data_IF_245183127382
#
_entry.id   IF_245183127382
#
_cell.length_a   1.000
_cell.length_b   1.000
_cell.length_c   1.000
_cell.angle_alpha   90.00
_cell.angle_beta   90.00
_cell.angle_gamma   90.00
#
_symmetry.space_group_name_H-M   'P 1'
#
loop_
_entity.id
_entity.type
_entity.pdbx_description
1 polymer ?
#
# COMPACT_ATOMS: atom_id res chain seq x y z
N UNK A 1 32.51 -51.01 19.71
CA UNK A 1 33.97 -50.78 20.01
C UNK A 1 34.65 -49.30 19.72
N UNK A 2 35.31 -48.73 20.34
CA UNK A 2 35.97 -47.44 20.99
C UNK A 2 36.21 -46.32 20.37
N UNK A 3 35.79 -45.10 20.34
CA UNK A 3 35.96 -44.34 21.76
C UNK A 3 37.69 -43.93 21.05
N UNK A 4 37.59 -42.52 21.05
CA UNK A 4 38.37 -41.32 21.37
C UNK A 4 38.65 -40.39 20.90
N UNK A 5 38.45 -39.28 21.49
CA UNK A 5 38.51 -38.47 22.58
C UNK A 5 40.13 -37.63 22.40
N UNK A 6 40.25 -36.59 22.23
CA UNK A 6 41.25 -35.77 22.68
C UNK A 6 41.24 -33.85 22.17
N UNK A 7 40.85 -33.31 22.84
CA UNK A 7 40.89 -32.16 23.93
C UNK A 7 42.07 -30.90 23.49
N UNK A 8 41.62 -29.98 23.82
CA UNK A 8 42.41 -29.14 24.38
C UNK A 8 43.75 -28.17 23.88
N UNK A 9 43.52 -27.16 23.76
CA UNK A 9 44.21 -25.59 23.13
C UNK A 9 43.91 -24.31 23.77
N UNK A 10 43.29 -24.37 25.08
CA UNK A 10 43.61 -22.71 25.14
C UNK A 10 44.74 -21.81 24.98
N UNK A 11 44.21 -20.20 25.28
CA UNK A 11 45.48 -19.60 25.60
C UNK A 11 45.16 -18.27 25.23
N UNK A 12 44.77 -17.15 26.29
CA UNK A 12 44.08 -15.71 26.77
C UNK A 12 45.64 -14.96 26.69
N UNK A 13 45.16 -13.77 26.07
CA UNK A 13 45.99 -12.78 26.91
C UNK A 13 45.20 -11.48 27.03
N UNK A 14 45.03 -10.89 27.93
CA UNK A 14 44.53 -9.42 28.63
C UNK A 14 45.68 -8.41 28.00
N UNK A 15 45.20 -7.50 27.82
CA UNK A 15 46.38 -6.30 28.30
C UNK A 15 45.46 -4.81 28.87
N UNK A 16 45.42 -4.64 29.82
CA UNK A 16 44.51 -3.28 30.09
C UNK A 16 45.76 -2.39 30.18
N UNK A 17 44.83 -0.80 29.86
CA UNK A 17 45.81 -0.37 29.65
C UNK A 17 44.76 1.02 29.76
N UNK A 18 44.50 1.55 31.48
CA UNK A 18 44.03 2.69 32.14
C UNK A 18 45.05 3.93 31.95
N UNK A 19 43.90 4.97 31.57
CA UNK A 19 44.44 6.54 32.00
C UNK A 19 43.15 7.34 32.49
N UNK A 20 43.04 7.97 33.12
CA UNK A 20 41.65 8.74 33.83
C UNK A 20 42.37 10.20 33.92
N UNK A 21 41.19 10.61 34.24
CA UNK A 21 40.49 12.04 34.80
C UNK A 21 40.85 13.39 33.40
N UNK A 22 40.18 13.95 33.50
CA UNK A 22 38.92 14.66 34.28
C UNK A 22 38.25 16.21 33.69
N UNK A 23 37.25 16.34 34.26
CA UNK A 23 36.35 18.24 34.01
C UNK A 23 35.26 18.00 32.98
N UNK A 24 34.05 18.08 34.31
CA UNK A 24 32.54 18.87 34.10
C UNK A 24 32.95 19.77 33.01
N UNK A 25 31.42 19.90 32.48
CA UNK A 25 31.17 20.91 31.85
C UNK A 25 29.32 20.57 31.38
N UNK A 26 28.39 20.48 31.95
CA UNK A 26 26.81 20.62 31.19
C UNK A 26 26.78 21.07 29.70
N UNK A 27 25.79 20.33 28.92
CA UNK A 27 24.78 21.07 28.30
C UNK A 27 23.89 19.59 27.23
N UNK A 28 22.69 19.48 27.74
CA UNK A 28 21.77 18.60 27.21
C UNK A 28 21.72 19.00 25.56
N UNK A 29 21.85 18.31 24.82
CA UNK A 29 21.19 18.08 23.16
C UNK A 29 20.59 16.69 23.18
N UNK A 30 19.23 16.55 23.36
CA UNK A 30 18.66 15.16 22.96
C UNK A 30 19.16 14.68 21.36
N UNK A 31 20.41 13.52 21.14
CA UNK A 31 20.37 12.88 19.86
C UNK A 31 18.75 12.32 19.65
N UNK A 32 18.20 12.25 18.71
CA UNK A 32 17.33 11.22 18.45
C UNK A 32 17.94 10.22 17.58
N UNK A 33 17.82 9.17 18.15
CA UNK A 33 18.07 8.01 17.91
C UNK A 33 18.16 7.58 16.28
N UNK A 34 18.79 7.84 15.30
CA UNK A 34 18.78 7.36 13.81
C UNK A 34 19.20 6.06 13.83
N UNK A 35 18.17 4.84 13.90
CA UNK A 35 18.53 3.52 14.37
C UNK A 35 18.39 3.09 12.61
N UNK A 36 19.38 2.63 12.26
CA UNK A 36 19.53 1.59 11.03
C UNK A 36 18.69 1.42 9.95
N UNK A 37 19.36 1.91 8.94
CA UNK A 37 19.40 1.91 7.72
C UNK A 37 20.16 0.65 7.22
N UNK A 38 20.21 -0.91 8.00
CA UNK A 38 21.25 -1.85 7.34
C UNK A 38 20.87 -2.37 6.34
N UNK A 39 20.80 -1.67 5.13
CA UNK A 39 20.62 -2.66 3.49
C UNK A 39 22.11 -2.94 3.41
N UNK A 40 22.20 -4.13 2.84
CA UNK A 40 23.08 -5.28 2.76
C UNK A 40 24.47 -4.37 1.97
N UNK A 41 25.53 -4.19 2.61
CA UNK A 41 26.65 -3.86 1.68
C UNK A 41 26.85 -4.88 1.19
N UNK A 42 26.65 -5.25 -0.13
CA UNK A 42 26.92 -6.23 -1.15
C UNK A 42 28.11 -5.69 -1.58
N UNK A 43 29.28 -6.98 -1.96
CA UNK A 43 30.34 -6.72 -2.30
C UNK A 43 30.29 -5.61 -3.83
N UNK A 44 31.45 -5.20 -4.07
CA UNK A 44 31.79 -4.05 -5.29
C UNK A 44 31.06 -4.27 -6.65
N UNK A 45 29.90 -4.19 -7.13
CA UNK A 45 28.95 -4.51 -8.11
C UNK A 45 28.46 -3.39 -7.88
N UNK A 46 27.32 -2.82 -9.46
CA UNK A 46 26.25 -1.99 -9.81
C UNK A 46 25.13 -2.73 -9.15
N UNK A 47 23.91 -2.38 -8.15
CA UNK A 47 23.09 -2.47 -8.29
C UNK A 47 22.41 -1.82 -9.12
N UNK A 48 20.98 -2.62 -8.94
CA UNK A 48 19.50 -1.74 -9.08
C UNK A 48 18.81 -0.80 -8.03
N UNK A 49 19.19 0.34 -7.88
CA UNK A 49 18.16 1.15 -6.93
C UNK A 49 16.47 1.30 -6.92
N UNK A 50 15.73 1.36 -6.44
CA UNK A 50 14.43 1.08 -5.94
C UNK A 50 13.88 1.57 -4.78
N UNK A 51 13.49 3.03 -5.12
CA UNK A 51 13.04 3.67 -4.11
C UNK A 51 11.22 3.24 -3.83
N UNK A 52 11.47 3.61 -2.55
CA UNK A 52 9.54 3.45 -1.94
C UNK A 52 9.53 4.62 -1.56
N UNK A 53 8.39 5.00 -1.44
CA UNK A 53 7.47 6.33 -0.63
C UNK A 53 6.24 6.26 -0.21
N UNK A 54 6.00 6.30 0.97
CA UNK A 54 4.24 5.87 1.76
C UNK A 54 4.62 6.30 3.38
N UNK A 55 3.27 6.37 3.82
CA UNK A 55 3.02 7.23 4.91
C UNK A 55 3.58 5.32 5.95
N UNK A 56 4.49 5.49 6.98
CA UNK A 56 4.68 4.58 8.25
C UNK A 56 4.55 5.05 9.08
N UNK A 57 4.12 5.80 9.08
CA UNK A 57 3.71 6.90 10.53
C UNK A 57 2.14 7.20 10.44
N UNK A 58 1.44 8.13 11.40
CA UNK A 58 -0.06 8.53 11.04
C UNK A 58 -1.11 7.98 11.27
N UNK A 59 -2.28 8.30 10.29
CA UNK A 59 -3.10 8.26 9.86
C UNK A 59 -3.18 6.64 9.17
N UNK A 60 -2.75 6.54 7.94
CA UNK A 60 -2.90 5.57 7.10
C UNK A 60 -1.01 4.77 7.10
N UNK A 61 -1.03 4.74 8.05
CA UNK A 61 0.73 4.12 8.67
C UNK A 61 0.54 3.07 7.86
N UNK A 62 -0.67 1.72 8.14
CA UNK A 62 -0.69 0.02 7.92
C UNK A 62 -0.53 0.32 7.00
N UNK A 63 -1.01 1.12 5.76
CA UNK A 63 -0.67 1.03 4.38
C UNK A 63 0.51 1.26 3.94
N UNK A 64 1.23 2.10 4.29
CA UNK A 64 3.07 2.45 3.79
C UNK A 64 3.81 1.60 4.64
N UNK A 65 3.27 0.80 5.60
CA UNK A 65 4.02 -0.28 6.42
C UNK A 65 4.06 -1.51 5.34
N UNK A 66 2.44 -2.23 4.79
CA UNK A 66 2.72 -3.41 4.43
C UNK A 66 2.97 -3.31 2.70
N UNK A 67 3.22 -1.96 2.42
CA UNK A 67 3.76 -1.90 1.07
C UNK A 67 5.00 -1.59 1.15
N UNK A 68 5.70 -1.38 2.46
CA UNK A 68 7.43 -1.63 2.71
C UNK A 68 8.00 -3.03 2.86
N UNK A 69 7.08 -3.83 3.78
CA UNK A 69 7.14 -5.07 4.19
C UNK A 69 6.72 -6.10 2.74
N UNK A 70 5.91 -6.12 1.99
CA UNK A 70 5.56 -6.74 0.85
C UNK A 70 6.65 -6.24 -0.26
N UNK A 71 7.50 -4.64 -0.80
CA UNK A 71 8.36 -4.85 -1.22
C UNK A 71 9.60 -5.61 -1.00
N UNK A 72 9.69 -5.13 0.47
CA UNK A 72 11.34 -5.71 1.31
C UNK A 72 11.06 -7.55 0.83
N UNK A 73 9.62 -8.31 1.10
CA UNK A 73 10.21 -9.53 0.85
C UNK A 73 10.37 -9.78 -0.54
N UNK A 74 9.39 -9.33 -1.63
CA UNK A 74 9.77 -9.36 -3.02
C UNK A 74 11.12 -9.36 -3.73
N UNK A 75 11.82 -8.33 -3.25
CA UNK A 75 13.37 -8.01 -3.37
C UNK A 75 14.52 -9.30 -2.45
N UNK A 76 14.13 -9.45 -1.54
CA UNK A 76 14.62 -10.46 -0.99
C UNK A 76 14.77 -11.79 -1.56
N UNK A 77 13.57 -11.97 -2.09
CA UNK A 77 13.22 -13.33 -2.96
C UNK A 77 14.46 -13.24 -4.40
N UNK A 78 13.61 -12.00 -4.67
CA UNK A 78 14.65 -11.71 -6.12
C UNK A 78 16.24 -11.55 -6.60
N UNK A 79 16.80 -10.90 -5.09
CA UNK A 79 18.25 -11.29 -4.60
C UNK A 79 18.43 -12.81 -4.30
N UNK A 80 17.37 -13.02 -3.71
CA UNK A 80 18.26 -14.80 -3.29
C UNK A 80 18.35 -15.63 -4.71
N UNK A 81 17.31 -15.39 -5.96
CA UNK A 81 17.04 -16.15 -7.17
C UNK A 81 18.09 -15.51 -8.10
N UNK A 82 19.01 -14.71 -7.60
CA UNK A 82 20.46 -14.31 -8.33
C UNK A 82 19.97 -12.72 -8.89
N UNK A 83 19.11 -12.23 -8.65
CA UNK A 83 18.60 -10.61 -8.72
C UNK A 83 17.67 -10.42 -10.39
N UNK A 84 17.87 -9.17 -10.88
CA UNK A 84 17.34 -9.09 -12.24
C UNK A 84 18.41 -8.44 -12.99
N UNK A 85 18.41 -9.31 -14.26
CA UNK A 85 19.61 -9.27 -15.29
C UNK A 85 20.74 -9.65 -14.48
N UNK A 86 20.66 -10.37 -13.15
CA UNK A 86 21.74 -11.36 -12.87
C UNK A 86 22.95 -9.57 -11.90
N UNK A 87 21.79 -8.72 -11.51
CA UNK A 87 22.36 -7.76 -10.86
C UNK A 87 21.16 -7.48 -9.46
N UNK A 88 21.85 -7.14 -8.03
CA UNK A 88 21.46 -7.68 -7.05
C UNK A 88 20.10 -6.51 -6.90
N UNK A 89 19.36 -5.86 -6.16
CA UNK A 89 18.54 -4.88 -6.03
C UNK A 89 18.78 -4.32 -4.91
N UNK A 90 18.66 -3.11 -4.59
CA UNK A 90 18.84 -2.41 -3.59
C UNK A 90 17.05 -1.22 -3.34
N UNK A 91 16.99 -1.36 -2.13
CA UNK A 91 15.77 -0.94 -1.42
C UNK A 91 15.71 0.17 -0.73
N UNK A 92 15.35 1.56 -0.44
CA UNK A 92 15.11 2.51 0.00
C UNK A 92 13.99 3.31 0.49
N UNK A 93 12.81 3.14 1.65
CA UNK A 93 11.55 3.54 1.86
C UNK A 93 12.08 4.91 2.65
N UNK A 94 11.23 5.53 2.39
CA UNK A 94 10.90 7.26 3.09
C UNK A 94 9.14 7.41 3.73
N UNK A 95 9.00 7.97 4.57
CA UNK A 95 7.94 8.11 5.43
C UNK A 95 7.55 9.48 4.65
N UNK A 96 6.09 9.35 4.21
CA UNK A 96 5.78 10.82 3.97
C UNK A 96 4.47 11.24 4.54
N UNK A 97 3.93 10.88 6.06
CA UNK A 97 3.30 10.83 6.81
C UNK A 97 1.56 10.89 6.14
N UNK A 98 1.32 10.58 4.59
CA UNK A 98 -0.01 10.93 4.51
C UNK A 98 0.11 12.19 3.52
N UNK A 99 1.54 13.22 3.15
CA UNK A 99 1.36 14.44 3.32
C UNK A 99 1.98 15.21 1.54
N UNK A 100 1.19 15.39 1.09
CA UNK A 100 2.25 15.55 -0.08
C UNK A 100 3.73 16.47 -0.09
N UNK A 101 3.88 17.23 0.71
CA UNK A 101 5.34 18.18 0.93
C UNK A 101 6.13 17.30 1.13
N UNK A 102 5.97 16.30 2.14
CA UNK A 102 6.47 15.48 2.09
C UNK A 102 7.36 14.20 1.62
N UNK A 103 6.37 13.76 0.64
CA UNK A 103 6.18 12.87 0.07
C UNK A 103 7.32 13.49 -1.19
N UNK A 104 7.35 15.14 -1.45
CA UNK A 104 8.17 15.44 -2.64
C UNK A 104 9.62 15.86 -1.85
N UNK A 105 9.74 15.84 -0.87
CA UNK A 105 10.89 15.68 -0.10
C UNK A 105 11.55 14.35 0.36
N UNK A 106 10.76 13.37 0.30
CA UNK A 106 10.96 11.91 0.55
C UNK A 106 11.69 11.89 -0.89
N UNK A 107 11.03 12.17 -2.17
CA UNK A 107 11.77 12.08 -3.19
C UNK A 107 12.66 12.36 -3.58
N UNK A 108 13.11 13.89 -3.65
CA UNK A 108 14.24 14.32 -3.27
C UNK A 108 15.25 13.49 -2.46
N UNK A 109 15.06 13.12 -1.38
CA UNK A 109 15.90 11.95 -0.71
C UNK A 109 16.38 11.05 -1.32
N UNK A 110 15.34 10.17 -2.06
CA UNK A 110 15.84 9.03 -2.85
C UNK A 110 16.46 9.49 -4.22
N UNK A 111 16.10 10.79 -4.81
CA UNK A 111 16.97 11.14 -5.96
C UNK A 111 18.44 11.35 -5.39
N UNK A 112 18.95 11.63 -4.68
CA UNK A 112 20.62 12.14 -3.54
C UNK A 112 21.03 10.43 -3.41
N UNK A 113 20.22 9.43 -2.76
CA UNK A 113 20.53 8.49 -3.24
C UNK A 113 20.78 7.83 -4.38
N UNK A 114 20.43 8.36 -5.62
CA UNK A 114 20.66 7.98 -6.63
C UNK A 114 19.45 6.54 -7.11
N UNK A 115 18.26 7.15 -6.77
CA UNK A 115 17.17 5.80 -7.39
C UNK A 115 16.84 5.68 -8.42
N UNK A 116 17.01 4.82 -8.96
CA UNK A 116 16.88 4.97 -10.38
C UNK A 116 15.72 4.09 -10.66
N UNK A 117 14.52 3.78 -9.85
CA UNK A 117 12.87 3.37 -10.68
C UNK A 117 12.26 3.50 -8.68
N UNK A 118 11.08 4.18 -8.86
CA UNK A 118 10.10 4.59 -7.82
C UNK A 118 9.45 4.01 -7.52
N UNK A 119 9.09 2.48 -6.98
CA UNK A 119 7.71 1.74 -6.00
C UNK A 119 6.80 2.93 -5.30
N UNK A 120 5.63 4.05 -5.72
CA UNK A 120 5.42 4.62 -5.10
C UNK A 120 4.59 5.89 -5.65
N UNK A 121 3.93 6.64 -5.15
CA UNK A 121 3.91 6.71 -4.05
C UNK A 121 2.65 5.55 -3.08
N UNK A 122 2.03 5.46 -1.69
CA UNK A 122 1.10 4.58 -1.66
C UNK A 122 -0.30 5.17 -1.68
N UNK A 123 -0.56 6.35 -1.46
CA UNK A 123 -1.68 7.10 -1.53
C UNK A 123 -1.52 8.06 -2.28
N UNK A 124 -2.83 8.30 -2.90
CA UNK A 124 -3.33 9.03 -3.86
C UNK A 124 -2.75 10.82 -3.91
N UNK A 125 -2.93 11.64 -2.66
CA UNK A 125 -2.89 12.89 -2.52
C UNK A 125 -1.14 12.96 -2.93
N UNK A 126 -0.45 12.42 -1.99
CA UNK A 126 1.19 12.48 -2.09
C UNK A 126 1.54 11.45 -3.35
N UNK A 127 0.82 10.69 -3.94
CA UNK A 127 1.39 9.89 -5.71
C UNK A 127 1.06 11.06 -6.46
N UNK A 128 0.19 12.06 -6.53
CA UNK A 128 -0.09 13.74 -7.67
C UNK A 128 0.71 14.06 -7.21
N UNK A 129 1.50 14.55 -5.76
CA UNK A 129 2.70 15.50 -5.88
C UNK A 129 3.86 14.99 -6.21
N UNK A 130 4.09 13.63 -6.44
CA UNK A 130 5.25 12.92 -6.68
C UNK A 130 5.57 12.67 -7.98
N UNK A 131 4.14 12.53 -8.73
CA UNK A 131 4.65 12.46 -10.11
C UNK A 131 4.44 13.59 -10.78
N UNK A 132 4.32 14.45 -10.77
CA UNK A 132 4.44 15.92 -11.47
C UNK A 132 6.83 15.82 -11.51
N UNK A 133 6.95 15.65 -10.12
CA UNK A 133 8.31 15.76 -10.32
C UNK A 133 8.86 14.19 -10.68
N UNK A 134 8.25 13.12 -10.67
CA UNK A 134 9.08 12.04 -11.80
C UNK A 134 9.24 12.01 -13.12
N UNK A 135 7.69 12.55 -13.89
CA UNK A 135 7.83 12.64 -15.51
C UNK A 135 8.68 14.29 -14.97
N UNK A 136 8.53 14.96 -15.06
CA UNK A 136 9.88 16.13 -14.97
C UNK A 136 11.19 15.54 -15.27
N UNK A 137 11.28 14.87 -14.35
CA UNK A 137 13.18 14.10 -14.21
C UNK A 137 12.92 12.68 -14.71
N UNK A 138 12.27 12.29 -16.26
CA UNK A 138 12.11 11.33 -16.96
C UNK A 138 12.21 9.90 -15.83
N UNK A 139 11.78 9.70 -14.46
CA UNK A 139 12.01 8.65 -13.76
C UNK A 139 10.38 7.77 -13.70
N UNK A 140 10.71 6.29 -13.98
CA UNK A 140 9.87 5.56 -13.68
C UNK A 140 9.24 5.35 -12.89
N UNK A 141 7.66 5.87 -12.38
CA UNK A 141 7.02 4.85 -11.28
C UNK A 141 5.93 4.32 -11.81
N UNK A 142 6.28 3.22 -10.56
CA UNK A 142 4.88 2.40 -10.31
C UNK A 142 4.17 2.47 -9.35
N UNK A 143 3.25 3.44 -8.97
CA UNK A 143 2.86 2.58 -7.41
C UNK A 143 1.90 1.98 -7.72
N UNK A 144 1.95 1.06 -6.02
CA UNK A 144 1.32 0.33 -5.27
C UNK A 144 -0.40 0.28 -5.61
N UNK A 145 -0.44 1.51 -5.25
CA UNK A 145 -2.13 1.80 -4.12
C UNK A 145 -2.29 3.19 -4.55
N UNK A 146 -1.88 4.26 -4.96
CA UNK A 146 -2.56 5.73 -6.16
C UNK A 146 -3.27 5.71 -6.58
N UNK A 147 -4.76 5.28 -6.58
CA UNK A 147 -5.72 5.06 -7.27
C UNK A 147 -6.78 6.01 -7.92
N UNK A 148 -6.53 6.97 -7.60
CA UNK A 148 -6.48 8.73 -7.92
C UNK A 148 -6.35 8.72 -9.62
N UNK A 149 -7.29 9.35 -10.66
CA UNK A 149 -7.10 9.39 -11.79
C UNK A 149 -5.22 10.08 -12.11
N UNK A 150 -5.40 10.74 -11.50
CA UNK A 150 -4.56 11.85 -11.68
C UNK A 150 -2.67 11.03 -11.04
N UNK A 151 -2.95 10.21 -10.05
CA UNK A 151 -1.96 9.78 -10.11
C UNK A 151 -0.70 8.94 -10.56
N UNK A 152 -1.31 8.71 -12.23
CA UNK A 152 -0.69 8.27 -12.99
C UNK A 152 -0.77 9.22 -14.65
N UNK A 153 -0.66 10.49 -13.96
CA UNK A 153 -0.94 11.75 -15.05
C UNK A 153 0.42 11.61 -16.36
N UNK A 154 1.48 11.16 -15.96
CA UNK A 154 2.68 11.14 -16.55
C UNK A 154 2.61 9.63 -17.61
N UNK A 155 3.58 10.10 -18.46
CA UNK A 155 3.92 9.60 -19.48
C UNK A 155 4.53 7.63 -19.11
N UNK A 156 5.52 7.91 -18.12
CA UNK A 156 6.02 7.09 -17.36
C UNK A 156 6.03 7.04 -15.89
N UNK A 157 4.48 6.70 -15.57
CA UNK A 157 3.68 6.42 -14.55
C UNK A 157 2.86 5.27 -14.84
N UNK A 158 2.90 4.60 -13.84
CA UNK A 158 1.79 3.00 -13.67
C UNK A 158 1.52 3.00 -12.49
N UNK A 159 0.29 2.36 -12.42
CA UNK A 159 -0.53 1.79 -11.25
C UNK A 159 -0.43 -0.03 -11.41
N UNK A 160 -0.83 -0.46 -9.83
CA UNK A 160 -0.69 -1.94 -9.55
C UNK A 160 -2.51 -1.93 -8.77
N UNK A 161 -2.64 -1.38 -8.71
CA UNK A 161 -4.36 -1.16 -7.89
C UNK A 161 -5.07 -0.71 -9.04
N UNK A 162 -6.71 -0.49 -8.51
CA UNK A 162 -7.41 -0.20 -9.47
C UNK A 162 -7.62 1.18 -9.33
N UNK A 163 -8.08 1.88 -10.14
CA UNK A 163 -8.38 3.59 -10.12
C UNK A 163 -9.78 3.79 -9.48
N UNK A 164 -9.75 4.70 -8.96
CA UNK A 164 -11.14 5.20 -8.17
C UNK A 164 -12.31 5.22 -9.31
N UNK A 165 -12.21 5.30 -10.55
CA UNK A 165 -13.47 5.07 -11.44
C UNK A 165 -13.96 3.96 -11.51
N UNK A 166 -13.01 2.87 -11.36
CA UNK A 166 -12.72 1.27 -11.17
C UNK A 166 -13.99 0.74 -10.09
N UNK A 167 -12.85 0.75 -8.51
CA UNK A 167 -13.49 1.21 -7.50
C UNK A 167 -14.84 1.43 -7.43
N UNK A 168 -15.67 2.64 -7.39
CA UNK A 168 -16.68 2.98 -7.64
C UNK A 168 -17.48 2.58 -8.15
N UNK A 169 -17.54 2.18 -9.56
CA UNK A 169 -18.25 1.31 -10.56
C UNK A 169 -18.22 0.19 -9.87
N UNK A 170 -16.99 -0.52 -9.68
CA UNK A 170 -17.93 -1.86 -9.39
C UNK A 170 -18.31 -2.19 -8.03
N UNK A 171 -18.17 -1.20 -6.96
CA UNK A 171 -18.84 -1.39 -5.99
C UNK A 171 -20.16 -1.16 -6.32
N UNK A 172 -20.61 0.06 -6.85
CA UNK A 172 -22.06 -0.56 -7.51
C UNK A 172 -22.77 -1.24 -8.02
N UNK A 173 -21.81 -1.81 -9.08
CA UNK A 173 -22.59 -3.15 -9.48
C UNK A 173 -22.86 -4.00 -8.61
N UNK A 174 -21.72 -4.82 -7.96
CA UNK A 174 -21.46 -5.62 -7.06
C UNK A 174 -22.86 -5.34 -6.37
N UNK A 175 -23.09 -3.85 -5.64
CA UNK A 175 -24.23 -4.16 -4.73
C UNK A 175 -25.38 -4.47 -5.59
N UNK A 176 -25.73 -3.91 -6.95
CA UNK A 176 -26.53 -4.23 -7.32
C UNK A 176 -27.35 -6.02 -7.71
N UNK A 177 -26.16 -6.09 -8.63
CA UNK A 177 -26.32 -7.46 -8.93
C UNK A 177 -26.00 -9.04 -7.86
N UNK A 178 -25.66 -8.49 -6.69
CA UNK A 178 -26.19 -9.33 -5.68
C UNK A 178 -27.31 -8.72 -4.78
N UNK A 179 -27.67 -8.03 -4.80
CA UNK A 179 -29.06 -7.32 -4.19
C UNK A 179 -28.63 -7.55 -3.22
N UNK A 180 -27.68 -6.60 -2.18
CA UNK A 180 -27.24 -6.33 -1.20
C UNK A 180 -28.10 -5.04 -0.70
N UNK A 181 -28.19 -3.82 -1.13
CA UNK A 181 -29.17 -2.73 -0.28
C UNK A 181 -30.00 -2.50 -2.20
N UNK A 182 -31.01 -1.12 -1.90
CA UNK A 182 -31.62 -0.24 -2.84
C UNK A 182 -31.58 0.90 -2.50
N UNK A 183 -31.14 1.17 -0.92
CA UNK A 183 -30.95 2.59 -0.89
C UNK A 183 -29.93 2.81 -0.30
N UNK A 184 -29.19 3.68 -1.03
CA UNK A 184 -27.83 3.82 -0.20
C UNK A 184 -27.26 5.40 0.56
N UNK A 185 -26.97 5.46 1.09
CA UNK A 185 -26.17 6.85 1.97
C UNK A 185 -24.32 6.58 1.86
N UNK A 186 -24.27 7.51 1.66
CA UNK A 186 -22.57 7.57 0.84
C UNK A 186 -21.81 8.43 2.31
N UNK A 187 -21.31 8.89 2.91
CA UNK A 187 -20.39 9.29 3.77
C UNK A 187 -18.70 8.88 3.22
N UNK A 188 -18.46 10.47 2.78
CA UNK A 188 -16.64 10.68 1.96
C UNK A 188 -15.96 11.52 2.48
N UNK A 189 -14.78 11.60 2.17
CA UNK A 189 -13.96 12.88 2.16
C UNK A 189 -14.05 13.50 1.30
N UNK A 190 -14.76 15.14 1.39
CA UNK A 190 -14.66 15.80 0.02
C UNK A 190 -13.00 16.43 -0.06
N UNK A 191 -12.09 16.51 0.89
CA UNK A 191 -10.51 16.97 0.77
C UNK A 191 -9.51 16.00 0.37
N UNK A 192 -10.37 14.53 0.14
CA UNK A 192 -9.53 13.46 -0.76
C UNK A 192 -9.99 13.04 -2.26
N UNK A 193 -8.89 13.43 -2.87
CA UNK A 193 -9.25 12.77 -4.45
C UNK A 193 -9.64 11.40 -4.30
N UNK A 194 -8.64 10.57 -3.88
CA UNK A 194 -9.69 9.27 -3.83
C UNK A 194 -11.25 9.32 -3.43
N UNK A 195 -11.34 9.58 -2.24
CA UNK A 195 -12.33 9.74 -1.78
C UNK A 195 -13.23 10.07 -2.65
N UNK A 196 -13.56 11.46 -3.51
CA UNK A 196 -14.38 11.81 -3.97
C UNK A 196 -14.45 11.37 -5.08
N UNK A 197 -13.61 10.68 -6.11
CA UNK A 197 -13.31 10.39 -7.01
C UNK A 197 -14.17 8.58 -7.30
N UNK A 198 -14.16 8.38 -6.23
CA UNK A 198 -14.43 6.64 -5.92
C UNK A 198 -16.16 7.00 -6.18
N UNK A 199 -16.81 8.05 -5.33
CA UNK A 199 -17.77 8.94 -4.89
C UNK A 199 -18.75 9.10 -6.16
N UNK A 200 -17.93 9.71 -6.66
CA UNK A 200 -18.63 10.15 -8.03
C UNK A 200 -18.71 8.71 -9.18
N UNK A 201 -18.37 7.91 -9.43
CA UNK A 201 -17.96 6.72 -10.16
C UNK A 201 -19.08 5.98 -10.08
N UNK A 202 -19.60 5.67 -8.03
CA UNK A 202 -20.22 5.51 -7.60
C UNK A 202 -22.21 6.07 -8.10
N UNK A 203 -21.86 7.15 -7.89
CA UNK A 203 -23.27 8.34 -8.32
C UNK A 203 -23.42 7.54 -9.26
N UNK A 204 -22.54 8.08 -10.18
CA UNK A 204 -23.03 7.67 -12.06
C UNK A 204 -23.62 5.76 -12.03
N UNK A 205 -22.78 5.41 -11.76
CA UNK A 205 -23.20 4.04 -11.82
C UNK A 205 -24.33 3.57 -11.06
N UNK A 206 -24.63 3.98 -9.97
CA UNK A 206 -25.50 3.36 -9.26
C UNK A 206 -27.25 3.10 -9.71
N UNK A 207 -27.59 4.02 -10.68
CA UNK A 207 -28.90 4.14 -11.61
C UNK A 207 -28.95 2.98 -12.23
N UNK A 208 -27.88 2.93 -12.40
CA UNK A 208 -27.84 1.55 -14.00
C UNK A 208 -27.84 0.43 -13.12
N UNK A 209 -27.55 0.10 -12.12
CA UNK A 209 -27.48 -1.06 -10.94
C UNK A 209 -29.49 -1.09 -10.00
N UNK A 210 -30.29 0.09 -10.38
CA UNK A 210 -31.62 0.40 -9.67
C UNK A 210 -30.96 0.16 -8.53
N UNK A 211 -29.83 1.17 -8.24
CA UNK A 211 -29.39 1.63 -7.15
C UNK A 211 -29.92 2.96 -6.43
N UNK A 212 -30.66 3.31 -5.53
CA UNK A 212 -31.08 4.92 -5.06
C UNK A 212 -30.13 5.40 -4.22
N UNK A 213 -29.27 6.56 -4.65
CA UNK A 213 -28.87 7.16 -3.58
C UNK A 213 -29.48 8.33 -2.61
N UNK A 214 -29.95 8.10 -1.43
CA UNK A 214 -30.79 8.89 -1.17
C UNK A 214 -29.97 9.81 -0.11
N UNK A 215 -28.81 9.59 0.23
CA UNK A 215 -27.92 10.55 1.13
C UNK A 215 -26.39 10.69 0.55
N UNK A 216 -25.69 11.67 0.47
CA UNK A 216 -24.70 11.60 0.38
C UNK A 216 -23.57 12.79 1.56
N UNK A 217 -23.03 12.37 2.12
CA UNK A 217 -22.71 13.18 2.95
C UNK A 217 -21.46 13.46 3.44
N UNK A 218 -20.55 14.70 3.12
CA UNK A 218 -19.31 15.31 3.37
C UNK A 218 -18.66 14.99 4.88
N UNK A 219 -17.75 14.87 5.07
CA UNK A 219 -16.80 15.35 5.95
C UNK A 219 -15.78 15.85 5.60
N UNK A 220 -14.48 16.55 6.11
CA UNK A 220 -12.99 16.75 5.61
C UNK A 220 -11.65 16.14 6.45
N UNK A 221 -10.71 15.88 6.46
CA UNK A 221 -9.59 15.42 7.02
C UNK A 221 -9.24 16.36 7.83
N UNK A 222 -9.92 17.32 8.61
CA UNK A 222 -9.55 18.56 9.56
C UNK A 222 -10.74 18.09 10.65
N UNK A 223 -11.69 17.31 9.93
CA UNK A 223 -12.99 17.39 10.86
C UNK A 223 -13.60 15.70 10.58
N UNK A 224 -12.20 15.25 10.73
CA UNK A 224 -12.85 13.22 10.77
C UNK A 224 -12.68 12.44 11.96
N UNK A 225 -13.50 13.14 12.99
CA UNK A 225 -13.86 12.65 14.53
C UNK A 225 -14.65 12.71 14.97
N UNK A 226 -15.81 13.25 14.35
CA UNK A 226 -17.87 12.64 14.93
C UNK A 226 -18.17 13.53 13.57
N UNK A 227 -19.09 12.06 12.93
CA UNK A 227 -19.92 11.53 12.13
C UNK A 227 -20.88 11.90 12.58
N UNK A 228 -21.60 12.22 13.49
CA UNK A 228 -23.07 12.03 14.10
C UNK A 228 -23.73 13.34 13.56
N UNK A 229 -23.32 13.98 12.45
CA UNK A 229 -24.65 14.40 11.66
C UNK A 229 -24.35 13.85 10.33
N UNK A 230 -23.63 13.61 10.01
CA UNK A 230 -23.45 12.41 8.60
C UNK A 230 -24.91 10.89 9.17
N UNK A 231 -23.92 10.26 10.21
CA UNK A 231 -24.93 9.14 10.87
C UNK A 231 -26.65 9.37 10.45
N UNK A 232 -26.62 10.62 11.34
CA UNK A 232 -27.97 11.20 11.60
C UNK A 232 -29.07 11.08 10.05
N UNK A 233 -28.25 11.74 9.01
CA UNK A 233 -28.63 11.98 7.89
C UNK A 233 -29.29 10.28 7.36
N UNK A 234 -28.00 9.78 7.12
CA UNK A 234 -28.32 8.57 6.48
C UNK A 234 -29.03 7.59 7.30
N UNK A 235 -29.46 7.64 8.30
CA UNK A 235 -30.27 7.02 9.44
C UNK A 235 -31.68 7.71 8.91
N UNK A 236 -32.22 8.58 8.64
CA UNK A 236 -33.13 9.27 8.82
C UNK A 236 -33.23 9.68 6.90
N UNK A 237 -32.67 9.28 5.99
CA UNK A 237 -32.92 9.03 4.64
C UNK A 237 -33.37 7.85 4.49
N UNK A 238 -33.62 6.47 5.48
CA UNK A 238 -34.33 5.34 5.16
C UNK A 238 -32.88 4.44 4.55
N UNK A 239 -31.49 5.03 4.45
CA UNK A 239 -30.73 3.97 4.07
C UNK A 239 -30.94 2.24 4.77
N UNK A 240 -30.66 1.56 3.34
CA UNK A 240 -30.54 0.21 3.92
C UNK A 240 -28.94 -0.43 4.30
N UNK A 241 -28.19 0.56 3.31
CA UNK A 241 -26.36 0.50 2.98
C UNK A 241 -25.76 1.78 3.31
N UNK A 242 -24.81 1.68 3.91
CA UNK A 242 -23.89 2.91 3.96
C UNK A 242 -22.98 2.39 2.90
N UNK A 243 -22.47 3.20 2.12
CA UNK A 243 -21.29 2.87 1.09
C UNK A 243 -20.22 4.10 1.69
N UNK A 244 -18.99 3.65 2.34
CA UNK A 244 -17.72 4.24 3.00
C UNK A 244 -16.58 4.50 1.53
N UNK A 245 -16.23 4.94 0.63
CA UNK A 245 -15.02 5.57 0.13
C UNK A 245 -14.47 6.36 0.71
N UNK A 246 -13.23 5.94 1.82
CA UNK A 246 -12.80 6.45 3.17
C UNK A 246 -11.60 5.30 3.84
N UNK A 247 -10.63 6.08 4.33
CA UNK A 247 -9.66 5.05 4.75
C UNK A 247 -10.38 4.07 6.89
N UNK A 248 -9.46 3.32 6.43
CA UNK A 248 -9.73 2.22 7.76
C UNK A 248 -10.03 3.19 8.96
N UNK A 249 -9.09 4.46 8.97
CA UNK A 249 -9.41 4.85 10.50
C UNK A 249 -10.69 5.59 10.70
N UNK A 250 -11.30 6.45 9.66
CA UNK A 250 -12.04 7.08 9.81
C UNK A 250 -13.48 6.05 10.02
N UNK A 251 -13.15 5.10 9.03
CA UNK A 251 -14.31 4.21 9.20
C UNK A 251 -14.83 3.41 10.24
N UNK A 252 -13.50 3.12 11.19
CA UNK A 252 -13.75 2.46 12.23
C UNK A 252 -14.29 3.55 13.17
N UNK A 253 -14.49 4.84 13.23
CA UNK A 253 -15.42 5.85 14.19
C UNK A 253 -16.53 5.59 13.73
N UNK A 254 -16.63 6.06 12.46
CA UNK A 254 -17.84 5.75 11.62
C UNK A 254 -18.86 4.19 12.32
N UNK A 255 -18.29 3.59 12.15
CA UNK A 255 -18.59 2.07 12.60
C UNK A 255 -18.96 2.20 14.42
N UNK A 256 -18.01 2.47 15.20
CA UNK A 256 -18.38 2.37 16.44
C UNK A 256 -19.49 3.45 17.12
N UNK A 257 -19.63 4.70 15.91
CA UNK A 257 -20.73 5.97 16.14
C UNK A 257 -21.99 5.57 15.84
N UNK A 258 -22.15 4.63 14.74
CA UNK A 258 -23.07 3.81 13.97
C UNK A 258 -24.23 3.13 14.93
N UNK A 259 -22.63 2.20 15.78
CA UNK A 259 -23.21 1.53 16.68
C UNK A 259 -24.18 1.87 17.82
N UNK A 260 -23.03 3.40 18.40
CA UNK A 260 -23.49 4.22 19.64
C UNK A 260 -25.47 4.87 19.67
N UNK A 261 -25.34 4.97 18.27
CA UNK A 261 -26.51 5.28 17.48
C UNK A 261 -27.51 4.34 17.76
N UNK A 262 -27.59 3.34 17.79
CA UNK A 262 -28.47 2.39 17.44
C UNK A 262 -28.96 1.86 15.56
N UNK A 263 -27.69 2.27 14.97
CA UNK A 263 -27.80 2.49 13.58
C UNK A 263 -26.92 1.59 12.90
N UNK A 264 -27.98 0.47 12.29
CA UNK A 264 -27.15 -0.67 11.74
C UNK A 264 -27.68 -0.84 10.55
N UNK A 265 -27.17 -0.45 9.46
CA UNK A 265 -27.21 -0.64 8.19
C UNK A 265 -26.12 -1.83 7.56
N UNK A 266 -25.84 -2.40 6.60
CA UNK A 266 -25.03 -2.56 5.77
C UNK A 266 -24.16 -1.93 5.52
N UNK A 267 -22.68 -1.98 5.63
CA UNK A 267 -21.77 -1.30 5.35
C UNK A 267 -20.84 -1.83 4.18
N UNK A 268 -20.40 -0.87 3.30
CA UNK A 268 -19.67 -1.12 1.95
C UNK A 268 -18.61 -0.36 1.71
N UNK A 269 -17.16 -0.88 1.42
CA UNK A 269 -16.04 0.02 1.32
C UNK A 269 -15.55 -0.48 0.53
N UNK A 270 -14.32 0.08 0.23
CA UNK A 270 -13.32 -0.12 -1.22
C UNK A 270 -11.89 -0.49 -0.62
N UNK A 271 -10.86 -0.82 -1.22
CA UNK A 271 -9.73 -0.87 -0.87
C UNK A 271 -9.21 -0.09 0.33
N UNK A 272 -9.23 1.20 0.58
CA UNK A 272 -8.88 1.80 1.49
C UNK A 272 -9.66 1.60 3.29
N UNK A 273 -10.88 0.39 3.31
CA UNK A 273 -10.59 -0.28 4.13
C UNK A 273 -9.87 -1.16 4.45
N UNK A 274 -9.06 -1.92 3.81
CA UNK A 274 -8.65 -2.47 4.73
C UNK A 274 -7.49 -2.16 5.03
N UNK A 275 -7.21 -2.76 6.22
CA UNK A 275 -6.34 -2.37 7.52
C UNK A 275 -7.20 -2.08 8.91
N UNK A 276 -9.29 -2.33 8.50
CA UNK A 276 -9.61 -1.70 9.77
C UNK A 276 -9.43 -3.15 11.43
N UNK A 277 -9.08 -3.87 10.86
CA UNK A 277 -8.90 -4.87 11.79
C UNK A 277 -7.57 -4.64 12.15
N UNK A 278 -6.58 -3.76 12.42
CA UNK A 278 -5.62 -3.58 12.46
C UNK A 278 -5.47 -2.20 13.55
N UNK A 279 -6.69 -1.82 13.85
CA UNK A 279 -6.53 -0.53 14.42
C UNK A 279 -6.72 -0.23 16.14
N UNK A 280 -5.93 -0.22 16.46
CA UNK A 280 -5.43 0.05 18.12
C UNK A 280 -6.68 0.49 18.84
N UNK A 281 -7.16 -0.61 19.42
CA UNK A 281 -8.52 -0.41 20.55
C UNK A 281 -9.62 -0.36 19.84
N UNK A 282 -10.03 -0.70 18.83
CA UNK A 282 -11.22 -0.68 18.17
C UNK A 282 -11.68 -2.33 18.19
N UNK A 283 -12.78 -2.37 18.51
CA UNK A 283 -13.71 -3.34 19.02
C UNK A 283 -13.78 -4.02 17.02
N UNK A 284 -13.53 -5.36 16.85
CA UNK A 284 -13.85 -5.96 15.57
C UNK A 284 -14.32 -6.59 15.67
N UNK A 285 -15.55 -6.26 16.68
CA UNK A 285 -17.05 -6.84 16.62
C UNK A 285 -17.94 -5.89 15.68
N UNK A 286 -17.28 -4.88 15.91
CA UNK A 286 -18.07 -3.52 14.88
C UNK A 286 -18.02 -3.96 13.58
N UNK A 287 -16.85 -4.31 13.35
CA UNK A 287 -16.47 -4.22 11.97
C UNK A 287 -17.53 -5.90 11.23
N UNK A 288 -18.33 -6.79 11.91
CA UNK A 288 -19.22 -7.64 11.62
C UNK A 288 -19.82 -7.71 10.62
N UNK A 289 -20.34 -8.34 9.32
CA UNK A 289 -20.96 -8.13 8.15
C UNK A 289 -20.33 -7.01 7.19
N UNK A 290 -18.77 -6.23 7.67
CA UNK A 290 -18.54 -4.99 6.45
C UNK A 290 -17.88 -5.33 5.60
N UNK A 291 -18.59 -5.55 4.08
CA UNK A 291 -18.05 -5.60 3.14
C UNK A 291 -16.89 -4.93 2.51
N UNK A 292 -15.98 -5.31 1.41
CA UNK A 292 -15.76 -4.49 0.90
C UNK A 292 -15.14 -4.83 -0.84
N UNK A 293 -14.09 -4.48 -1.52
CA UNK A 293 -13.79 -4.72 -2.65
C UNK A 293 -12.29 -4.41 -2.68
N UNK A 294 -11.39 -5.86 -3.10
CA UNK A 294 -10.06 -5.46 -2.49
C UNK A 294 -9.49 -6.88 -4.06
N UNK A 295 -8.54 -6.34 -4.89
CA UNK A 295 -8.02 -7.77 -5.67
C UNK A 295 -7.06 -8.92 -4.50
N UNK A 296 -7.11 -9.21 -3.44
CA UNK A 296 -6.31 -9.90 -2.22
C UNK A 296 -6.94 -10.85 -1.53
N UNK A 297 -6.83 -11.57 -1.27
CA UNK A 297 -7.41 -12.12 0.17
C UNK A 297 -6.36 -13.21 0.28
N UNK A 298 -6.21 -13.40 1.64
CA UNK A 298 -5.25 -14.53 2.63
C UNK A 298 -5.65 -15.49 2.69
N UNK A 299 -6.67 -15.74 1.97
CA UNK A 299 -7.64 -17.70 2.39
C UNK A 299 -7.66 -18.12 0.57
N UNK A 300 -6.92 -17.37 -0.28
CA UNK A 300 -6.61 -17.69 -1.15
C UNK A 300 -5.98 -18.56 -1.57
N UNK A 301 -5.88 -19.93 -2.27
CA UNK A 301 -5.43 -20.92 -2.29
C UNK A 301 -3.93 -20.25 -3.01
N UNK A 302 -3.54 -19.95 -4.05
CA UNK A 302 -2.65 -19.41 -5.06
C UNK A 302 -1.72 -18.31 -3.62
N UNK A 303 -2.03 -17.88 -2.68
CA UNK A 303 -1.52 -16.47 -1.98
C UNK A 303 -0.96 -17.36 -0.79
N UNK A 304 -0.97 -18.75 -0.55
CA UNK A 304 -0.48 -18.88 0.71
C UNK A 304 0.88 -19.11 0.88
N UNK A 305 1.45 -19.29 -0.11
CA UNK A 305 3.27 -19.01 -0.12
C UNK A 305 3.43 -17.65 0.40
N UNK A 306 2.59 -16.76 -0.35
CA UNK A 306 3.53 -15.42 0.11
C UNK A 306 2.87 -15.13 1.78
N UNK A 307 1.80 -15.54 1.55
CA UNK A 307 0.77 -15.17 3.10
C UNK A 307 1.68 -15.92 4.34
N UNK A 308 1.59 -17.31 3.92
CA UNK A 308 3.26 -18.09 4.91
C UNK A 308 4.78 -17.51 5.06
N UNK A 309 5.34 -16.70 4.15
CA UNK A 309 6.63 -16.07 3.91
C UNK A 309 6.17 -14.51 4.98
N UNK A 310 5.09 -13.98 4.55
CA UNK A 310 4.90 -12.55 4.92
C UNK A 310 4.62 -12.88 6.33
N UNK A 311 3.71 -13.87 7.05
CA UNK A 311 3.49 -13.90 8.82
C UNK A 311 4.94 -14.57 9.33
N UNK A 312 5.88 -15.30 8.98
CA UNK A 312 7.13 -15.72 9.12
C UNK A 312 7.99 -14.61 9.33
N UNK A 313 7.92 -13.88 8.49
CA UNK A 313 8.88 -12.40 8.32
C UNK A 313 8.37 -11.45 9.67
N UNK A 314 6.80 -11.09 9.52
CA UNK A 314 6.09 -9.73 10.27
C UNK A 314 5.30 -10.25 11.64
N UNK A 315 5.12 -11.46 11.16
CA UNK A 315 3.67 -11.85 12.43
C UNK A 315 2.77 -11.49 12.36
N UNK A 316 2.15 -10.93 11.35
CA UNK A 316 0.79 -10.32 10.64
C UNK A 316 0.50 -11.42 9.18
N UNK A 317 -0.72 -10.83 9.70
CA UNK A 317 -1.58 -11.03 8.24
C UNK A 317 -1.19 -10.08 7.00
N UNK A 318 -0.88 -10.01 5.92
CA UNK A 318 -0.32 -8.94 4.64
C UNK A 318 -2.08 -8.44 4.26
N UNK A 319 -1.51 -7.50 4.15
CA UNK A 319 -3.10 -6.40 3.47
C UNK A 319 -2.71 -6.87 2.69
N UNK A 320 -3.68 -5.97 1.58
CA UNK A 320 -3.81 -5.98 0.26
C UNK A 320 -2.77 -5.05 -0.55
N UNK A 321 -2.09 -4.24 0.43
CA UNK A 321 -1.22 -3.32 -0.30
C UNK A 321 0.68 -3.76 -0.27
N UNK A 322 0.66 -4.78 0.60
CA UNK A 322 1.42 -5.80 0.70
C UNK A 322 1.79 -6.71 -0.43
N UNK A 323 0.31 -7.43 -0.96
CA UNK A 323 0.31 -8.06 -1.78
C UNK A 323 0.23 -7.11 -3.48
N UNK A 324 -0.12 -6.15 -3.62
CA UNK A 324 0.11 -4.99 -4.71
C UNK A 324 1.55 -4.68 -4.65
N UNK A 325 2.28 -4.36 -3.97
CA UNK A 325 3.60 -4.01 -3.79
C UNK A 325 4.49 -5.11 -4.27
N UNK A 326 4.09 -6.33 -3.74
CA UNK A 326 4.92 -7.65 -4.01
C UNK A 326 4.78 -7.98 -5.69
N UNK A 327 3.45 -7.59 -6.43
CA UNK A 327 3.23 -7.65 -7.74
C UNK A 327 3.89 -6.74 -8.27
N UNK A 328 4.00 -5.39 -8.13
CA UNK A 328 4.60 -3.96 -8.18
C UNK A 328 6.17 -4.55 -8.80
N UNK A 329 7.05 -5.17 -7.32
CA UNK A 329 8.64 -5.50 -7.89
C UNK A 329 8.62 -6.64 -8.32
N UNK A 330 7.23 -7.49 -9.30
CA UNK A 330 7.86 -8.61 -10.24
C UNK A 330 7.22 -8.28 -11.45
N UNK A 331 6.33 -6.97 -11.26
CA UNK A 331 6.29 -6.03 -12.44
C UNK A 331 7.48 -5.57 -13.41
N UNK A 332 8.01 -4.70 -12.24
CA UNK A 332 9.42 -4.11 -12.58
C UNK A 332 10.24 -5.14 -13.12
N UNK A 333 10.22 -6.41 -12.42
CA UNK A 333 11.64 -7.39 -12.63
C UNK A 333 11.20 -7.71 -13.90
N UNK A 334 9.59 -8.27 -14.39
CA UNK A 334 9.55 -8.78 -15.89
C UNK A 334 9.93 -7.64 -16.90
N UNK A 335 9.77 -6.33 -16.82
CA UNK A 335 9.72 -5.02 -17.65
C UNK A 335 11.44 -4.97 -17.80
N UNK A 336 12.44 -5.00 -16.59
CA UNK A 336 13.43 -4.65 -16.46
C UNK A 336 13.68 -5.75 -17.25
N UNK A 337 13.78 -7.02 -17.20
CA UNK A 337 14.41 -8.69 -17.77
C UNK A 337 14.08 -8.16 -19.41
N UNK A 338 12.68 -7.81 -19.80
CA UNK A 338 12.09 -7.92 -21.03
C UNK A 338 13.03 -6.81 -21.65
N UNK A 339 13.25 -5.61 -21.05
CA UNK A 339 14.20 -4.21 -21.75
C UNK A 339 15.81 -4.37 -21.67
N UNK A 340 16.00 -5.99 -20.93
CA UNK A 340 17.59 -6.03 -21.11
C UNK A 340 18.62 -4.39 -20.03
N UNK A 341 17.72 -3.95 -19.15
CA UNK A 341 18.52 -2.95 -18.66
C UNK A 341 19.06 -3.33 -17.83
N UNK A 342 20.65 -2.43 -17.47
CA UNK A 342 21.50 -2.90 -16.62
C UNK A 342 21.66 -1.45 -15.61
N UNK A 343 22.23 -1.28 -14.36
CA UNK A 343 22.31 -0.30 -13.52
C UNK A 343 23.06 0.90 -14.05
N UNK A 344 24.43 0.59 -14.34
CA UNK A 344 25.22 1.90 -15.16
C UNK A 344 24.05 2.68 -16.30
N UNK A 345 23.06 2.01 -16.49
CA UNK A 345 22.26 3.07 -17.76
C UNK A 345 21.99 4.25 -17.14
N UNK A 346 21.63 5.35 -17.53
CA UNK A 346 20.73 6.75 -16.79
C UNK A 346 19.96 6.02 -16.32
N UNK A 347 19.33 7.07 -15.30
CA UNK A 347 17.79 6.83 -14.81
C UNK A 347 16.86 6.98 -16.05
N UNK A 348 17.17 8.36 -17.18
CA UNK A 348 16.30 8.29 -17.96
C UNK A 348 16.17 6.81 -19.28
N UNK A 349 17.15 6.62 -19.30
CA UNK A 349 16.96 5.51 -20.70
C UNK A 349 16.56 4.62 -19.98
N UNK A 350 16.63 4.14 -18.76
CA UNK A 350 15.93 3.03 -17.67
C UNK A 350 14.41 3.53 -17.82
N UNK A 351 13.74 4.32 -17.44
CA UNK A 351 12.67 5.25 -17.62
C UNK A 351 11.94 4.65 -19.27
N UNK A 352 12.47 5.06 -20.05
CA UNK A 352 12.20 5.06 -21.54
C UNK A 352 11.98 3.29 -21.62
N UNK A 353 12.70 2.35 -21.31
CA UNK A 353 12.96 0.82 -21.78
C UNK A 353 11.66 0.39 -20.93
N UNK A 354 12.34 1.14 -19.62
CA UNK A 354 10.50 0.11 -19.07
C UNK A 354 8.95 0.98 -18.94
N UNK A 355 8.85 1.91 -19.65
CA UNK A 355 7.70 2.45 -19.50
C UNK A 355 7.24 1.69 -21.46
N UNK A 356 8.14 1.43 -22.04
CA UNK A 356 7.99 0.60 -23.41
C UNK A 356 7.78 -1.26 -22.98
N UNK A 357 8.02 -1.61 -21.84
CA UNK A 357 8.61 -3.09 -21.57
C UNK A 357 7.11 -3.33 -20.89
N UNK A 358 6.73 -2.32 -19.64
CA UNK A 358 5.27 -2.42 -19.33
C UNK A 358 4.27 -2.31 -19.87
N UNK A 359 4.26 -2.10 -21.24
CA UNK A 359 3.17 -2.22 -22.31
C UNK A 359 2.58 -3.63 -22.83
N UNK A 360 3.83 -4.43 -22.92
CA UNK A 360 4.13 -5.40 -23.41
C UNK A 360 4.82 -6.78 -22.61
N UNK A 361 4.75 -6.28 -21.30
CA UNK A 361 4.83 -7.72 -20.23
C UNK A 361 3.54 -8.07 -19.94
N UNK A 362 3.16 -9.84 -19.41
CA UNK A 362 1.86 -10.00 -18.93
C UNK A 362 2.80 -10.79 -17.67
N UNK A 363 1.83 -10.62 -16.25
CA UNK A 363 2.51 -11.76 -15.24
C UNK A 363 1.36 -12.27 -14.43
N UNK A 364 1.44 -12.73 -13.95
CA UNK A 364 0.53 -13.87 -12.77
C UNK A 364 0.90 -13.81 -11.65
N UNK A 365 -0.16 -12.59 -10.90
CA UNK A 365 0.38 -11.88 -9.48
C UNK A 365 -0.70 -12.69 -8.44
N UNK A 366 -0.48 -11.96 -7.11
CA UNK A 366 -1.22 -12.10 -5.67
C UNK A 366 -2.64 -11.66 -6.18
N UNK A 367 -2.82 -10.07 -6.80
CA UNK A 367 -3.84 -9.35 -6.86
C UNK A 367 -4.67 -9.92 -8.49
N UNK A 368 -3.82 -10.45 -9.25
CA UNK A 368 -4.49 -10.75 -10.55
C UNK A 368 -3.84 -12.01 -11.21
N UNK A 369 -4.77 -12.41 -12.21
CA UNK A 369 -3.86 -13.43 -13.30
C UNK A 369 -4.04 -12.75 -14.36
N UNK A 370 -2.82 -12.74 -15.28
CA UNK A 370 -2.56 -12.57 -16.88
C UNK A 370 -2.60 -10.77 -16.85
N UNK A 371 -2.20 -10.38 -15.78
CA UNK A 371 -2.15 -8.80 -15.77
C UNK A 371 -1.03 -8.14 -16.68
N UNK A 372 -1.50 -7.13 -17.18
CA UNK A 372 -1.32 -6.43 -18.10
C UNK A 372 -1.34 -5.26 -18.17
N UNK A 373 -0.32 -3.96 -18.48
CA UNK A 373 -0.60 -2.50 -18.44
C UNK A 373 -0.85 -1.99 -19.81
N UNK A 374 -2.12 -1.07 -19.69
CA UNK A 374 -2.25 -0.04 -20.90
C UNK A 374 -1.43 0.96 -21.18
N UNK A 375 -1.22 1.80 -22.39
CA UNK A 375 -0.01 2.85 -22.54
C UNK A 375 -0.14 3.80 -21.60
N UNK A 376 -1.90 3.90 -21.26
CA UNK A 376 -2.52 5.00 -19.94
C UNK A 376 -2.01 4.73 -18.72
N UNK A 377 -1.08 3.46 -18.36
CA UNK A 377 -0.47 2.74 -16.71
C UNK A 377 -1.26 2.24 -16.40
N UNK A 378 -2.85 1.33 -16.97
CA UNK A 378 -3.78 1.12 -16.21
C UNK A 378 -3.80 -0.55 -16.82
N UNK A 379 -3.77 -1.09 -14.92
CA UNK A 379 -3.84 -2.85 -15.16
C UNK A 379 -5.03 -3.21 -15.63
N UNK A 380 -4.80 -4.01 -15.87
CA UNK A 380 -6.25 -5.23 -16.47
C UNK A 380 -6.17 -6.03 -15.73
N UNK A 381 -7.33 -6.19 -14.51
CA UNK A 381 -7.55 -7.15 -13.32
C UNK A 381 -8.88 -6.96 -12.66
N UNK A 382 -9.39 -7.98 -12.28
CA UNK A 382 -10.91 -8.08 -12.32
C UNK A 382 -10.72 -8.30 -10.31
N UNK A 383 -11.82 -7.11 -9.49
CA UNK A 383 -12.21 -6.92 -8.54
C UNK A 383 -12.87 -8.38 -7.50
N UNK A 384 -12.32 -9.21 -6.46
CA UNK A 384 -12.86 -9.46 -5.62
C UNK A 384 -13.41 -8.40 -4.38
N UNK A 385 -14.23 -9.49 -4.07
CA UNK A 385 -15.33 -8.96 -2.57
C UNK A 385 -15.24 -9.82 -1.18
N UNK A 386 -14.68 -8.99 -0.67
CA UNK A 386 -14.24 -9.95 1.07
C UNK A 386 -15.52 -9.13 1.92
N UNK A 387 -15.96 -9.99 2.86
CA UNK A 387 -16.61 -9.81 3.65
C UNK A 387 -15.92 -10.00 5.57
N UNK A 388 -15.92 -9.26 6.31
CA UNK A 388 -15.59 -9.78 7.83
C UNK A 388 -16.02 -10.32 8.56
N UNK A 389 -15.85 -11.74 8.55
CA UNK A 389 -16.50 -12.56 9.28
C UNK A 389 -15.54 -13.55 10.63
N UNK A 390 -16.08 -13.42 12.05
CA UNK A 390 -15.58 -13.97 12.93
C UNK A 390 -14.27 -12.98 12.95
N UNK A 391 -13.94 -11.20 12.99
CA UNK A 391 -13.04 -10.96 12.99
C UNK A 391 -11.97 -11.05 12.01
N UNK A 392 -12.59 -11.56 10.86
CA UNK A 392 -11.33 -12.01 9.62
C UNK A 392 -12.30 -11.66 8.53
N UNK A 393 -11.27 -11.47 7.33
CA UNK A 393 -11.78 -11.49 5.79
C UNK A 393 -12.12 -12.75 5.35
N UNK A 394 -13.14 -12.92 4.78
CA UNK A 394 -13.80 -14.02 3.83
C UNK A 394 -14.12 -13.89 2.85
N UNK A 395 -13.34 -14.49 1.30
CA UNK A 395 -13.94 -13.80 0.22
C UNK A 395 -15.12 -14.29 0.24
N UNK A 396 -16.46 -13.51 -0.31
CA UNK A 396 -17.99 -13.78 -1.01
C UNK A 396 -17.46 -14.21 -2.74
N UNK A 397 -18.90 -14.87 -2.40
CA UNK A 397 -19.12 -16.12 -3.35
C UNK A 397 -19.67 -15.28 -4.23
#
# INVERSE_FOLDING_TARGET
MKKRVVSLGLAAMMAMSMTACGGSGNAGTSESAAEDAQGAEGADGEVFKIGGIGPITGAAGAYGEAVKNGTELAINEINEAGGINGYQVAFNFQDDENDPEKAINAYNTLKDWNMQMLLGTVTSKPCIAVVAETTADNLFQLTPSGSAVESISGDNSFRVCYSDPDQGRASAQYIGEHKLATKIAIIYDSSSEYSDGIRESFVAEAPNQGLEVVASEAFTSDNNTDFSVQLDKAKESGADLVFLPIYYQEASVILKQANDKDFHPQFFGCDGMDGILSVDGFDKSLAEGLMLLTPFSVDEESSQDFVTAYRDAYGIDPLQFAADAYDGVYAIKAAAEKAEITPDMSTSDICDALKTAMTEIQIDGLTGTEMHWTAEGEPQKAPKAVEIKDGKYEMMQ
#
